data_IF_301910886274
#
_entry.id   IF_301910886274
#
_cell.length_a   1.000
_cell.length_b   1.000
_cell.length_c   1.000
_cell.angle_alpha   90.00
_cell.angle_beta   90.00
_cell.angle_gamma   90.00
#
_symmetry.space_group_name_H-M   'P 1'
#
loop_
_entity.id
_entity.type
_entity.pdbx_description
1 polymer ?
#
# COMPACT_ATOMS: atom_id res chain seq x y z
N UNK A 1 7.65 40.13 -41.11
CA UNK A 1 6.81 39.08 -40.64
C UNK A 1 7.65 37.52 -40.68
N UNK A 2 8.04 37.49 -39.51
CA UNK A 2 8.99 36.62 -39.03
C UNK A 2 8.19 35.29 -38.16
N UNK A 3 8.05 34.36 -39.31
CA UNK A 3 7.68 33.03 -38.52
C UNK A 3 8.35 32.46 -37.58
N UNK A 4 7.34 32.38 -36.48
CA UNK A 4 8.02 31.87 -34.95
C UNK A 4 8.20 30.13 -35.10
N UNK A 5 9.04 29.32 -35.79
CA UNK A 5 8.65 27.78 -35.83
C UNK A 5 8.88 27.39 -34.22
N UNK A 6 8.16 26.52 -33.88
CA UNK A 6 7.78 25.88 -32.25
C UNK A 6 8.78 25.24 -32.35
N UNK A 7 10.23 25.18 -31.87
CA UNK A 7 10.80 24.03 -31.18
C UNK A 7 10.46 22.57 -30.66
N UNK A 8 10.25 21.83 -31.40
CA UNK A 8 9.86 20.54 -31.25
C UNK A 8 11.25 19.60 -29.87
N UNK A 9 10.63 19.60 -29.11
CA UNK A 9 11.79 19.00 -28.33
C UNK A 9 11.90 17.77 -28.31
N UNK A 10 12.85 16.82 -28.49
CA UNK A 10 12.89 15.14 -28.85
C UNK A 10 12.34 14.91 -27.91
N UNK A 11 11.55 13.68 -27.82
CA UNK A 11 10.43 12.91 -26.86
C UNK A 11 11.47 11.64 -26.55
N UNK A 12 12.83 11.30 -26.48
CA UNK A 12 13.76 10.40 -26.27
C UNK A 12 14.20 11.30 -24.73
N UNK A 13 14.58 12.06 -24.21
CA UNK A 13 14.79 12.92 -23.47
C UNK A 13 13.83 13.33 -22.20
N UNK A 14 12.52 12.72 -22.37
CA UNK A 14 11.72 12.94 -21.30
C UNK A 14 11.88 11.07 -20.98
N UNK A 15 11.77 10.25 -21.74
CA UNK A 15 12.00 8.83 -21.44
C UNK A 15 12.69 8.44 -20.60
N UNK A 16 14.00 8.85 -21.24
CA UNK A 16 15.49 8.73 -20.71
C UNK A 16 15.33 9.39 -19.19
N UNK A 17 14.76 10.58 -18.77
CA UNK A 17 14.72 11.45 -17.65
C UNK A 17 13.74 10.17 -16.53
N UNK A 18 12.23 10.16 -17.22
CA UNK A 18 12.05 9.14 -16.20
C UNK A 18 12.02 7.64 -15.69
N UNK A 19 12.88 7.33 -16.83
CA UNK A 19 13.64 5.90 -16.69
C UNK A 19 14.32 5.92 -15.43
N UNK A 20 15.54 7.28 -15.53
CA UNK A 20 16.31 7.20 -14.31
C UNK A 20 15.79 7.45 -12.97
N UNK A 21 14.47 8.59 -13.04
CA UNK A 21 13.82 8.70 -11.89
C UNK A 21 13.20 7.71 -11.17
N UNK A 22 12.62 6.60 -12.56
CA UNK A 22 11.98 5.52 -11.45
C UNK A 22 13.27 4.62 -11.44
N UNK A 23 14.21 4.45 -11.70
CA UNK A 23 15.83 3.59 -11.07
C UNK A 23 16.18 4.11 -9.79
N UNK A 24 15.95 5.20 -9.37
CA UNK A 24 16.24 6.32 -8.54
C UNK A 24 15.33 5.87 -7.54
N UNK A 25 13.68 6.17 -7.60
CA UNK A 25 12.67 5.31 -6.36
C UNK A 25 13.11 4.36 -6.20
N UNK A 26 13.51 2.88 -7.24
CA UNK A 26 13.61 1.48 -7.06
C UNK A 26 14.59 1.13 -5.99
N UNK A 27 15.70 2.03 -6.41
CA UNK A 27 16.89 2.15 -5.04
C UNK A 27 16.90 2.52 -4.04
N UNK A 28 16.31 3.65 -4.18
CA UNK A 28 15.52 4.14 -3.28
C UNK A 28 14.77 3.22 -1.66
N UNK A 29 13.55 2.73 -2.46
CA UNK A 29 12.30 1.99 -1.81
C UNK A 29 13.60 0.24 -1.25
N UNK A 30 14.57 0.09 -2.29
CA UNK A 30 15.07 -0.94 -1.63
C UNK A 30 16.52 -0.94 -0.44
N UNK A 31 16.63 0.46 -0.68
CA UNK A 31 18.15 0.80 0.91
C UNK A 31 16.38 1.31 1.85
N UNK A 32 15.71 1.94 1.57
CA UNK A 32 14.88 2.18 3.02
C UNK A 32 14.53 1.29 3.53
N UNK A 33 13.95 0.23 2.58
CA UNK A 33 13.36 -1.10 3.02
C UNK A 33 14.43 -1.76 3.78
N UNK A 34 15.44 -2.29 3.38
CA UNK A 34 16.58 -2.42 4.01
C UNK A 34 17.59 -2.13 5.26
N UNK A 35 16.96 -0.87 5.37
CA UNK A 35 18.26 -0.05 6.20
C UNK A 35 17.26 0.90 7.48
N UNK A 36 15.80 1.12 6.83
CA UNK A 36 15.13 2.51 7.47
C UNK A 36 15.91 3.94 6.81
N UNK A 37 14.85 4.81 6.97
CA UNK A 37 14.81 6.03 6.22
C UNK A 37 15.91 6.50 7.09
N UNK A 38 16.38 6.33 8.29
CA UNK A 38 17.58 7.37 9.14
C UNK A 38 18.69 7.09 9.08
N UNK A 39 18.94 5.54 8.86
CA UNK A 39 20.50 4.81 8.07
C UNK A 39 20.53 5.01 6.95
N UNK A 40 19.60 5.67 5.92
CA UNK A 40 19.95 5.64 4.44
C UNK A 40 20.60 7.19 4.24
N UNK A 41 21.18 7.16 3.06
CA UNK A 41 21.64 8.54 2.34
C UNK A 41 21.54 8.92 1.29
N UNK A 42 21.60 9.62 0.88
CA UNK A 42 21.54 9.97 -1.07
C UNK A 42 22.97 9.32 -1.54
N UNK A 43 24.10 9.45 -0.67
CA UNK A 43 24.96 8.87 -1.62
C UNK A 43 24.99 7.59 -1.41
N UNK A 44 24.42 6.97 -0.42
CA UNK A 44 24.45 5.13 -0.82
C UNK A 44 22.98 5.37 -2.01
N UNK A 45 21.54 5.77 -1.54
CA UNK A 45 21.35 5.70 -2.90
C UNK A 45 21.64 5.65 -4.27
N UNK A 46 22.47 6.90 -4.90
CA UNK A 46 23.21 7.40 -5.86
C UNK A 46 23.56 6.11 -6.31
N UNK A 47 24.93 5.64 -5.48
CA UNK A 47 25.85 4.38 -5.94
C UNK A 47 24.97 2.92 -5.86
N UNK A 48 23.70 2.44 -5.16
CA UNK A 48 22.90 1.50 -5.75
C UNK A 48 22.34 2.17 -7.43
N UNK A 49 21.72 3.36 -7.42
CA UNK A 49 21.23 3.28 -8.81
C UNK A 49 21.91 4.05 -9.96
N UNK A 50 23.18 3.95 -9.76
CA UNK A 50 23.93 4.17 -10.67
C UNK A 50 24.02 5.37 -11.10
N UNK A 51 24.07 6.44 -10.10
CA UNK A 51 24.22 7.90 -10.46
C UNK A 51 24.77 8.64 -9.68
N UNK A 52 24.44 10.01 -9.17
CA UNK A 52 25.39 10.50 -8.08
C UNK A 52 24.74 11.28 -7.61
N UNK A 53 24.72 11.85 -6.03
CA UNK A 53 23.92 11.92 -5.11
C UNK A 53 23.25 13.89 -5.56
N UNK A 54 24.34 14.43 -6.67
CA UNK A 54 23.61 15.90 -7.20
C UNK A 54 22.71 15.64 -8.02
N UNK A 55 22.54 14.49 -9.35
CA UNK A 55 21.54 13.95 -9.51
C UNK A 55 20.09 13.25 -9.16
N UNK A 56 20.22 12.69 -7.71
CA UNK A 56 19.44 12.72 -6.92
C UNK A 56 18.43 13.73 -6.54
N UNK A 57 19.58 14.80 -5.65
CA UNK A 57 18.88 16.35 -5.51
C UNK A 57 18.97 16.92 -6.36
N UNK A 58 18.79 17.22 -7.91
CA UNK A 58 18.56 17.61 -8.91
C UNK A 58 17.01 17.41 -9.10
N UNK A 59 17.01 15.94 -8.74
CA UNK A 59 15.48 15.62 -9.40
C UNK A 59 14.55 15.47 -8.51
N UNK A 60 14.71 14.91 -7.04
CA UNK A 60 13.95 15.12 -6.04
C UNK A 60 14.05 16.45 -4.83
N UNK A 61 15.19 16.75 -5.15
CA UNK A 61 15.40 18.10 -4.48
C UNK A 61 16.56 17.85 -2.60
N UNK A 62 15.71 16.63 -2.08
CA UNK A 62 15.97 16.31 -0.48
C UNK A 62 15.67 14.72 -0.33
N UNK A 63 16.64 14.31 0.46
CA UNK A 63 15.93 12.61 0.80
C UNK A 63 14.45 12.75 1.25
N UNK A 64 13.98 13.82 2.07
CA UNK A 64 12.98 13.31 2.60
C UNK A 64 11.51 13.57 1.18
N UNK A 65 11.72 14.42 0.48
CA UNK A 65 11.24 14.27 -0.99
C UNK A 65 11.08 13.58 -1.54
N UNK A 66 12.35 12.63 -1.99
CA UNK A 66 12.79 11.58 -2.11
C UNK A 66 11.75 10.40 -1.76
N UNK A 67 11.81 9.98 -0.04
CA UNK A 67 10.74 9.41 0.38
C UNK A 67 9.32 9.18 -0.35
N UNK A 68 8.80 10.47 0.02
CA UNK A 68 7.55 10.62 -0.38
C UNK A 68 7.26 10.52 -1.61
N UNK A 69 8.25 10.36 -2.56
CA UNK A 69 8.17 9.96 -4.02
C UNK A 69 7.93 8.36 -4.21
N UNK A 70 8.92 8.03 -3.33
CA UNK A 70 9.07 6.46 -2.94
C UNK A 70 7.24 5.84 -2.51
N UNK A 71 7.18 6.52 -1.56
CA UNK A 71 5.59 6.42 -1.37
C UNK A 71 4.40 6.79 -1.84
N UNK A 72 4.40 7.42 -3.29
CA UNK A 72 3.13 8.04 -3.81
C UNK A 72 3.89 6.86 -4.78
N UNK A 73 4.69 6.65 -5.34
CA UNK A 73 5.03 5.41 -6.82
C UNK A 73 4.57 4.35 -6.25
N UNK A 74 4.31 3.84 -5.23
CA UNK A 74 3.86 2.70 -4.29
C UNK A 74 2.05 2.62 -3.91
N UNK A 75 1.82 3.83 -3.75
CA UNK A 75 -0.03 3.85 -3.63
C UNK A 75 0.03 4.13 -5.52
N UNK A 76 0.52 4.47 -6.13
CA UNK A 76 -0.07 4.45 -7.24
C UNK A 76 0.45 3.00 -8.15
N UNK A 77 1.11 2.47 -7.61
CA UNK A 77 1.28 0.61 -7.78
C UNK A 77 0.23 0.07 -7.64
N UNK A 78 -0.19 -0.04 -6.85
CA UNK A 78 -1.12 -0.66 -5.62
C UNK A 78 -2.68 0.15 -6.75
N UNK A 79 -2.90 1.54 -6.36
CA UNK A 79 -4.27 1.70 -7.06
C UNK A 79 -4.11 1.44 -8.42
N UNK A 80 -2.93 1.55 -9.71
CA UNK A 80 -3.00 1.10 -11.13
C UNK A 80 -3.54 -0.72 -10.98
N UNK A 81 -2.99 -1.37 -9.70
CA UNK A 81 -3.55 -2.98 -10.25
C UNK A 81 -5.19 -3.87 -9.47
N UNK A 82 -4.96 -2.67 -8.11
CA UNK A 82 -6.76 -3.05 -7.89
C UNK A 82 -7.80 -1.97 -7.60
N UNK A 83 -7.42 -0.71 -8.05
CA UNK A 83 -8.19 0.69 -8.44
C UNK A 83 -8.00 0.92 -6.96
N UNK A 84 -8.84 1.87 -6.54
CA UNK A 84 -9.09 2.38 -4.98
C UNK A 84 -9.74 1.53 -4.37
N UNK A 85 -9.32 0.69 -3.05
CA UNK A 85 -10.25 0.30 -1.84
C UNK A 85 -11.25 1.15 -1.85
N UNK A 86 -12.18 1.75 -2.57
CA UNK A 86 -12.84 3.20 -2.55
C UNK A 86 -14.32 3.01 -2.35
N UNK A 87 -15.13 4.13 -2.65
CA UNK A 87 -16.56 3.65 -2.29
C UNK A 87 -17.12 2.85 -2.86
N UNK A 88 -16.41 2.37 -3.92
CA UNK A 88 -17.31 1.45 -4.62
C UNK A 88 -16.90 -0.30 -4.58
N UNK A 89 -15.81 -0.63 -3.80
CA UNK A 89 -15.65 -1.68 -3.22
C UNK A 89 -16.35 -2.50 -2.76
N UNK A 90 -16.11 -3.77 -3.61
CA UNK A 90 -16.82 -4.56 -2.48
C UNK A 90 -18.81 -4.24 -3.00
N UNK A 91 -19.04 -3.63 -3.89
CA UNK A 91 -20.50 -3.19 -3.92
C UNK A 91 -21.20 -3.01 -2.73
N UNK A 92 -21.99 -3.93 -2.47
CA UNK A 92 -23.29 -3.89 -1.07
C UNK A 92 -22.77 -5.00 -0.60
N UNK A 93 -21.85 -5.87 -1.29
CA UNK A 93 -21.50 -7.37 -0.58
C UNK A 93 -20.62 -7.20 0.45
N UNK A 94 -20.53 -7.15 1.71
CA UNK A 94 -19.57 -7.76 3.14
C UNK A 94 -18.31 -8.81 2.45
N UNK A 95 -18.77 -9.70 1.61
CA UNK A 95 -18.01 -11.03 1.68
C UNK A 95 -17.43 -10.33 0.17
N UNK A 96 -17.73 -9.88 -0.50
CA UNK A 96 -16.75 -9.14 -1.96
C UNK A 96 -16.04 -8.10 -1.42
N UNK A 97 -16.22 -7.65 -0.24
CA UNK A 97 -15.00 -6.42 0.15
C UNK A 97 -14.19 -7.39 0.83
N UNK A 98 -14.16 -7.68 1.64
CA UNK A 98 -13.43 -8.77 2.29
C UNK A 98 -12.38 -9.47 1.66
N UNK A 99 -12.81 -10.31 0.24
CA UNK A 99 -12.23 -10.66 -0.74
C UNK A 99 -11.10 -9.65 -1.52
N UNK A 100 -11.61 -8.95 -1.63
CA UNK A 100 -10.54 -7.63 -2.07
C UNK A 100 -9.73 -7.45 -0.78
N UNK A 101 -10.32 -6.95 -0.32
CA UNK A 101 -8.90 -7.10 0.76
C UNK A 101 -7.96 -7.71 0.97
N UNK A 102 -8.31 -9.66 1.41
CA UNK A 102 -7.50 -10.22 1.07
C UNK A 102 -6.75 -10.31 -0.24
N UNK A 103 -7.43 -10.19 -1.11
CA UNK A 103 -6.53 -10.29 -2.33
C UNK A 103 -5.50 -9.12 -3.07
N UNK A 104 -5.83 -7.83 -2.24
CA UNK A 104 -4.98 -6.87 -1.87
C UNK A 104 -3.68 -7.24 -0.94
N UNK A 105 -4.11 -7.55 0.18
CA UNK A 105 -3.19 -8.20 1.00
C UNK A 105 -2.03 -9.09 0.62
N UNK A 106 -2.68 -9.86 0.21
CA UNK A 106 -1.67 -11.42 -1.06
C UNK A 106 -0.58 -10.98 -2.38
N UNK A 107 -1.66 -9.63 -2.75
CA UNK A 107 -0.69 -9.17 -3.71
C UNK A 107 0.62 -8.03 -3.36
N UNK A 108 0.31 -7.56 -2.19
CA UNK A 108 1.28 -7.04 -1.44
C UNK A 108 2.47 -7.86 -1.22
N UNK A 109 2.04 -8.90 -0.70
CA UNK A 109 3.45 -10.13 -0.24
C UNK A 109 4.16 -10.41 -1.26
N UNK A 110 4.12 -10.38 -2.98
CA UNK A 110 4.69 -10.54 -4.08
C UNK A 110 5.66 -9.49 -4.16
N UNK A 111 5.70 -8.31 -2.81
CA UNK A 111 6.57 -7.41 -3.06
C UNK A 111 7.08 -6.86 -1.53
N UNK A 112 8.02 -7.90 -1.47
CA UNK A 112 8.57 -8.23 0.19
C UNK A 112 9.08 -6.98 0.49
N UNK A 113 9.99 -5.95 -0.10
CA UNK A 113 10.43 -4.76 -0.04
C UNK A 113 9.37 -3.70 0.10
N UNK A 114 8.25 -3.84 -0.53
CA UNK A 114 7.16 -2.96 0.44
C UNK A 114 6.77 -3.40 1.72
N UNK A 115 6.71 -4.39 1.94
CA UNK A 115 6.30 -4.49 3.42
C UNK A 115 7.18 -4.21 4.26
N UNK A 116 8.38 -4.90 3.81
CA UNK A 116 9.44 -4.31 4.48
C UNK A 116 9.84 -2.61 4.86
N UNK A 117 9.35 -1.79 3.64
CA UNK A 117 9.98 -0.49 4.11
C UNK A 117 8.40 -0.08 5.22
N UNK A 118 7.31 -0.54 4.75
CA UNK A 118 5.69 -0.08 5.17
C UNK A 118 6.15 -0.55 7.20
N UNK A 119 6.40 -1.27 6.92
CA UNK A 119 6.74 -2.27 8.90
C UNK A 119 7.52 -1.26 9.28
N UNK A 120 8.89 -0.84 8.59
CA UNK A 120 9.96 0.23 9.59
C UNK A 120 9.24 1.94 9.47
N UNK A 121 8.56 2.15 8.31
CA UNK A 121 8.18 3.27 8.43
C UNK A 121 7.19 4.10 9.18
N UNK A 122 6.09 2.70 9.23
CA UNK A 122 5.01 3.28 10.00
C UNK A 122 5.71 3.21 11.59
N UNK A 123 6.59 2.34 11.93
CA UNK A 123 6.72 2.52 13.35
C UNK A 123 8.07 3.33 13.55
N UNK A 124 8.63 3.87 12.44
CA UNK A 124 9.71 4.96 12.49
C UNK A 124 8.73 6.42 12.49
N UNK A 125 7.37 6.75 11.82
CA UNK A 125 6.47 7.55 11.52
C UNK A 125 6.05 7.96 13.19
N UNK A 126 5.75 7.08 14.18
CA UNK A 126 5.34 6.95 15.30
C UNK A 126 5.91 8.99 15.72
N UNK A 127 6.80 8.75 15.64
CA UNK A 127 7.38 10.70 15.86
C UNK A 127 6.38 11.31 14.74
N UNK A 128 6.46 12.66 15.57
CA UNK A 128 5.56 13.60 15.12
C UNK A 128 6.32 14.48 14.06
N UNK A 129 7.74 14.39 14.06
CA UNK A 129 8.83 15.00 13.66
C UNK A 129 9.84 14.05 12.38
N UNK A 130 9.00 13.02 11.97
CA UNK A 130 9.15 11.89 11.25
C UNK A 130 9.09 12.48 9.40
N UNK A 131 9.51 12.49 8.77
CA UNK A 131 9.12 12.92 7.55
C UNK A 131 7.88 12.71 7.24
N UNK A 132 8.23 11.15 7.38
CA UNK A 132 6.48 10.40 6.73
C UNK A 132 5.46 10.15 7.88
N UNK A 133 5.22 11.01 8.98
CA UNK A 133 4.52 11.28 9.93
C UNK A 133 2.68 11.41 9.32
N UNK A 134 3.05 12.35 8.51
CA UNK A 134 1.46 13.68 8.16
C UNK A 134 1.26 12.87 7.00
N UNK A 135 1.98 11.58 6.09
CA UNK A 135 1.59 10.32 4.94
C UNK A 135 0.81 9.49 5.59
N UNK A 136 1.33 9.13 6.80
CA UNK A 136 1.04 7.96 7.35
C UNK A 136 -0.60 7.71 8.24
N UNK A 137 -0.40 9.09 8.83
CA UNK A 137 -1.70 9.60 9.76
C UNK A 137 -2.88 10.08 8.87
N UNK A 138 -2.79 10.57 7.64
CA UNK A 138 -3.64 10.80 6.18
C UNK A 138 -4.10 8.97 5.76
N UNK A 139 -2.98 8.71 5.26
CA UNK A 139 -2.99 7.58 5.25
C UNK A 139 -4.11 6.67 5.79
N UNK A 140 -3.91 6.47 6.82
CA UNK A 140 -4.83 5.53 7.83
C UNK A 140 -5.67 6.15 7.83
N UNK A 141 -6.25 7.38 7.88
CA UNK A 141 -7.25 7.74 8.22
C UNK A 141 -8.60 7.92 6.72
N UNK A 142 -7.94 7.86 5.83
CA UNK A 142 -8.36 7.32 4.61
C UNK A 142 -8.82 5.95 3.84
N UNK A 143 -7.57 5.05 4.49
CA UNK A 143 -7.93 3.68 4.20
C UNK A 143 -9.25 3.29 5.16
N UNK A 144 -9.12 3.27 6.41
CA UNK A 144 -10.55 3.58 7.39
C UNK A 144 -11.64 4.04 7.31
N UNK A 145 -11.51 5.04 6.33
CA UNK A 145 -13.11 5.97 6.02
C UNK A 145 -13.23 4.91 4.82
N UNK A 146 -12.20 4.73 3.41
CA UNK A 146 -13.02 3.96 2.54
C UNK A 146 -13.40 2.37 2.94
N UNK A 147 -13.15 1.49 4.08
CA UNK A 147 -13.61 0.46 4.57
C UNK A 147 -14.85 0.79 5.28
N UNK A 148 -14.65 1.61 6.37
CA UNK A 148 -15.96 2.20 6.68
C UNK A 148 -16.93 2.44 5.74
N UNK A 149 -17.00 3.24 4.63
CA UNK A 149 -17.80 3.69 3.82
C UNK A 149 -18.38 2.36 3.04
N UNK A 150 -17.54 1.71 2.48
CA UNK A 150 -17.97 0.27 2.20
C UNK A 150 -18.50 -0.98 2.99
N UNK A 151 -18.38 -0.69 4.41
CA UNK A 151 -19.01 -1.68 5.17
C UNK A 151 -20.38 -1.06 5.72
N UNK A 152 -20.27 0.45 5.43
CA UNK A 152 -21.84 1.34 6.05
C UNK A 152 -23.18 0.83 4.52
N UNK A 153 -22.32 0.68 3.54
CA UNK A 153 -23.25 0.38 2.55
C UNK A 153 -24.21 -1.41 2.48
N UNK A 154 -23.05 -2.50 2.94
CA UNK A 154 -23.52 -3.81 3.47
C UNK A 154 -24.36 -3.68 4.27
N UNK A 155 -24.17 -2.72 5.46
CA UNK A 155 -25.03 -2.33 6.38
C UNK A 155 -26.19 -1.77 6.13
N UNK A 156 -26.44 -0.79 5.26
CA UNK A 156 -27.66 -0.01 4.72
C UNK A 156 -28.40 -1.08 3.71
N UNK A 157 -27.76 -1.78 3.19
CA UNK A 157 -28.33 -3.02 2.67
C UNK A 157 -28.68 -4.45 3.04
N UNK A 158 -28.60 -4.06 4.82
CA UNK A 158 -29.26 -5.21 5.61
C UNK A 158 -28.53 -6.46 5.98
N UNK A 159 -27.39 -6.51 5.13
CA UNK A 159 -26.28 -7.69 5.45
C UNK A 159 -25.77 -7.87 6.65
N UNK A 160 -25.54 -6.93 7.43
CA UNK A 160 -24.68 -6.57 8.94
C UNK A 160 -25.48 -6.97 9.74
N UNK A 161 -25.53 -6.84 11.04
CA UNK A 161 -26.08 -6.97 12.12
C UNK A 161 -26.73 -6.20 12.79
N UNK A 162 -27.24 -5.55 13.35
CA UNK A 162 -27.64 -4.36 13.95
C UNK A 162 -26.26 -4.13 15.39
N UNK A 163 -26.07 -2.76 15.19
CA UNK A 163 -25.28 -2.29 16.47
C UNK A 163 -23.96 -2.82 15.74
N UNK A 164 -23.54 -3.30 14.05
CA UNK A 164 -22.20 -2.94 14.13
C UNK A 164 -21.71 -1.61 13.49
N UNK A 165 -20.93 -1.46 13.96
CA UNK A 165 -19.62 -0.15 14.18
C UNK A 165 -18.79 -0.30 12.77
N UNK A 166 -18.97 0.46 11.55
CA UNK A 166 -18.07 0.30 10.28
C UNK A 166 -17.01 0.53 10.73
N UNK A 167 -16.65 1.65 11.12
CA UNK A 167 -15.57 2.72 11.37
C UNK A 167 -14.78 1.57 12.58
N UNK A 168 -15.13 0.91 13.68
CA UNK A 168 -14.02 -0.03 14.50
C UNK A 168 -14.30 -1.28 13.61
N UNK A 169 -14.75 -1.92 13.03
CA UNK A 169 -14.28 -2.53 12.30
C UNK A 169 -13.43 -2.16 10.81
N UNK A 170 -13.27 -1.24 10.50
CA UNK A 170 -12.50 -0.83 9.24
C UNK A 170 -11.11 -0.63 10.43
N UNK A 171 -11.15 0.09 11.49
CA UNK A 171 -9.80 -0.13 12.15
C UNK A 171 -8.89 -1.65 12.72
N UNK A 172 -9.69 -2.71 13.06
CA UNK A 172 -9.78 -3.70 13.27
C UNK A 172 -9.04 -4.82 12.07
N UNK A 173 -9.54 -4.28 11.04
CA UNK A 173 -9.12 -4.97 9.61
C UNK A 173 -7.65 -4.50 9.60
N UNK A 174 -7.66 -3.14 9.54
CA UNK A 174 -6.08 -2.80 9.29
C UNK A 174 -5.02 -3.27 10.49
N UNK A 175 -5.52 -3.11 11.76
CA UNK A 175 -4.65 -3.03 12.69
C UNK A 175 -4.43 -4.77 12.62
N UNK A 176 -5.18 -5.72 12.39
CA UNK A 176 -4.93 -7.32 12.28
C UNK A 176 -3.89 -7.23 10.93
N UNK A 177 -4.16 -6.82 10.04
CA UNK A 177 -3.36 -7.11 8.48
C UNK A 177 -1.67 -6.04 8.77
N UNK A 178 -1.72 -5.29 9.61
CA UNK A 178 -0.64 -4.24 10.00
C UNK A 178 0.48 -5.57 10.70
N UNK A 179 -0.45 -5.84 11.94
CA UNK A 179 0.42 -6.63 12.94
C UNK A 179 0.65 -8.05 12.15
N UNK A 180 -0.05 -8.77 11.11
CA UNK A 180 0.34 -10.26 10.57
C UNK A 180 1.62 -9.31 9.45
N UNK A 181 1.72 -8.57 8.85
CA UNK A 181 2.80 -7.73 8.02
C UNK A 181 4.14 -7.72 8.97
N UNK A 182 4.20 -7.17 9.96
CA UNK A 182 5.51 -7.26 10.88
C UNK A 182 5.78 -8.72 11.50
N UNK A 183 4.66 -9.60 11.35
CA UNK A 183 5.09 -10.72 11.91
C UNK A 183 5.65 -11.32 10.76
N UNK A 184 5.33 -11.49 9.99
CA UNK A 184 5.70 -12.00 8.35
C UNK A 184 6.77 -11.24 7.96
N UNK A 185 7.31 -10.31 8.29
CA UNK A 185 8.45 -9.62 7.82
C UNK A 185 9.82 -10.12 9.05
N UNK A 186 9.27 -10.30 10.18
CA UNK A 186 9.94 -11.11 11.19
C UNK A 186 10.53 -12.36 10.89
N UNK A 187 9.68 -13.10 10.48
CA UNK A 187 9.48 -14.35 10.35
C UNK A 187 10.51 -14.57 8.65
N UNK A 188 10.88 -13.65 8.14
CA UNK A 188 11.42 -13.24 6.55
C UNK A 188 10.37 -14.19 5.59
N UNK A 189 9.40 -13.83 5.45
CA UNK A 189 8.12 -14.82 4.74
C UNK A 189 7.74 -15.84 4.81
N UNK A 190 7.91 -16.55 5.64
CA UNK A 190 7.48 -17.84 6.18
C UNK A 190 6.34 -18.37 6.61
N UNK A 191 5.74 -16.88 7.17
CA UNK A 191 4.31 -16.60 7.55
C UNK A 191 3.70 -17.33 6.76
N UNK A 192 2.68 -17.69 7.08
CA UNK A 192 1.15 -18.00 6.39
C UNK A 192 -0.35 -17.07 6.38
N UNK A 193 0.47 -15.88 5.89
CA UNK A 193 0.13 -14.24 6.03
C UNK A 193 -1.71 -14.77 5.45
N UNK A 194 -1.33 -15.51 4.27
CA UNK A 194 -2.72 -15.15 3.93
C UNK A 194 -3.38 -16.16 4.73
N UNK A 195 -3.30 -17.08 5.02
CA UNK A 195 -4.26 -18.56 5.76
C UNK A 195 -4.45 -17.55 7.04
N UNK A 196 -3.79 -16.63 7.93
CA UNK A 196 -3.94 -15.94 8.80
C UNK A 196 -4.81 -15.21 8.40
N UNK A 197 -5.47 -14.13 8.18
CA UNK A 197 -5.71 -13.09 7.68
C UNK A 197 -6.94 -13.62 7.02
N UNK A 198 -7.32 -14.44 6.10
CA UNK A 198 -8.07 -15.36 5.46
C UNK A 198 -8.99 -15.77 6.28
N UNK A 199 -8.16 -16.36 7.21
CA UNK A 199 -8.95 -17.06 9.14
C UNK A 199 -9.69 -15.92 9.68
N UNK A 200 -9.30 -14.82 9.64
CA UNK A 200 -9.56 -13.57 10.64
C UNK A 200 -10.86 -12.94 9.77
N UNK A 201 -10.98 -12.63 8.62
CA UNK A 201 -11.67 -12.35 7.98
C UNK A 201 -12.77 -13.15 7.79
N UNK A 202 -12.88 -14.41 7.59
CA UNK A 202 -13.66 -15.26 7.74
C UNK A 202 -14.48 -15.27 8.77
N UNK A 203 -14.30 -15.27 10.05
CA UNK A 203 -14.78 -15.44 11.79
C UNK A 203 -15.52 -13.88 11.76
N UNK A 204 -14.80 -13.04 11.33
CA UNK A 204 -14.89 -11.81 11.30
C UNK A 204 -16.74 -11.81 10.54
N UNK A 205 -16.60 -11.99 9.40
CA UNK A 205 -17.97 -12.35 8.44
C UNK A 205 -18.87 -12.60 9.00
N UNK A 206 -18.63 -14.12 9.85
CA UNK A 206 -19.60 -15.16 10.82
C UNK A 206 -20.11 -14.50 12.04
N UNK A 207 -19.72 -13.46 12.49
CA UNK A 207 -19.96 -12.78 13.52
C UNK A 207 -20.69 -11.73 13.21
N UNK A 208 -20.58 -10.93 11.90
CA UNK A 208 -21.35 -9.47 11.59
C UNK A 208 -22.29 -9.80 10.77
N UNK A 209 -22.27 -10.89 10.08
CA UNK A 209 -23.61 -11.17 8.70
C UNK A 209 -24.58 -11.51 9.60
N UNK A 210 -25.97 -11.27 8.89
CA UNK A 210 -27.10 -11.78 9.51
C UNK A 210 -27.51 -13.00 9.16
N UNK A 211 -27.02 -13.53 8.14
CA UNK A 211 -27.02 -15.28 7.97
C UNK A 211 -25.72 -16.15 8.87
N UNK A 212 -24.76 -15.50 9.23
CA UNK A 212 -23.91 -15.99 10.09
C UNK A 212 -22.74 -16.93 9.48
N UNK A 213 -22.98 -16.38 7.74
CA UNK A 213 -21.76 -17.26 7.27
C UNK A 213 -20.59 -16.72 7.03
N UNK A 214 -19.68 -17.71 6.34
CA UNK A 214 -18.15 -17.39 6.86
C UNK A 214 -18.03 -16.56 5.07
N UNK A 215 -16.82 -16.52 4.67
CA UNK A 215 -16.07 -16.22 3.60
C UNK A 215 -16.37 -17.54 2.49
N UNK A 216 -17.18 -17.24 1.72
CA UNK A 216 -17.15 -18.53 0.47
C UNK A 216 -15.64 -19.04 -0.03
N UNK A 217 -15.34 -20.06 -0.08
CA UNK A 217 -14.49 -20.18 -0.67
C UNK A 217 -14.22 -20.15 -2.15
N UNK A 218 -13.41 -18.83 -2.68
CA UNK A 218 -13.48 -19.03 -4.49
C UNK A 218 -13.68 -20.10 -5.06
N UNK A 219 -14.91 -20.04 -5.89
CA UNK A 219 -14.85 -21.42 -6.43
C UNK A 219 -13.77 -21.39 -7.92
N UNK A 220 -12.83 -22.38 -8.00
CA UNK A 220 -11.43 -22.86 -8.45
C UNK A 220 -10.44 -22.31 -7.64
N UNK A 221 -10.22 -22.17 -6.21
CA UNK A 221 -8.52 -22.04 -5.74
C UNK A 221 -7.85 -23.22 -6.05
N UNK A 222 -7.67 -23.31 -7.51
CA UNK A 222 -6.44 -24.50 -7.46
C UNK A 222 -5.07 -24.30 -6.95
N UNK A 223 -4.37 -24.88 -5.88
CA UNK A 223 -3.24 -24.71 -5.08
C UNK A 223 -2.24 -24.42 -6.39
N UNK A 224 -1.89 -23.10 -6.54
CA UNK A 224 -0.48 -23.19 -7.03
C UNK A 224 0.81 -24.19 -6.33
N UNK A 225 1.59 -24.66 -7.75
CA UNK A 225 2.47 -25.43 -6.98
C UNK A 225 3.65 -24.86 -5.85
#
# INVERSE_FOLDING_TARGET
MEQHTPRHRPSGQYAAADTRRAAIIDSALALFAKAGYLNSSLAKIAAEAGTSATVITHHFGSKQRLLMAVLEARDERTMRTFGELGPDSGGDDVRALFREVLALAAYNLTQPGLIQLYTKLSAEAGDPAHPAHAYFAERYERVAHSLASALQRSFDAGQLRPGTDPESIAREILAVSDGLQVQWAIAEGRLDFVGLYRAHLDRLTQALTVDGQGLDEPAGAERLP
#
